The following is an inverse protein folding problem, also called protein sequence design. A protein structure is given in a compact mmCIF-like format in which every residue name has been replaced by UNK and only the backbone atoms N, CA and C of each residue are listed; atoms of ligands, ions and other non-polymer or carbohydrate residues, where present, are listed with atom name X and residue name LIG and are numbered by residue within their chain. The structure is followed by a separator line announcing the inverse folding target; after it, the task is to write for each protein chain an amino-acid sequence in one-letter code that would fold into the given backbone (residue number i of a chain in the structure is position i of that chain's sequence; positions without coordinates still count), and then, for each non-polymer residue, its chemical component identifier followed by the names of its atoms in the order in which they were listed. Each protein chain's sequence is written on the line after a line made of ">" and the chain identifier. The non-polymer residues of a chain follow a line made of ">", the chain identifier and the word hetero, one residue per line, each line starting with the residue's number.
data_IF_037017067907
#
_entry.id   IF_037017067907
#
_cell.length_a   1.000
_cell.length_b   1.000
_cell.length_c   1.000
_cell.angle_alpha   90.00
_cell.angle_beta   90.00
_cell.angle_gamma   90.00
#
_symmetry.space_group_name_H-M   'P 1'
#
loop_
_entity.id
_entity.type
_entity.pdbx_description
1 polymer ?
#
# COMPACT_ATOMS: atom_id res chain seq x y z
N UNK A 1 -7.41 4.99 8.05
CA UNK A 1 -6.29 4.39 7.36
C UNK A 1 -4.98 5.31 8.05
N UNK A 2 -3.74 4.52 7.40
CA UNK A 2 -2.42 5.58 7.93
C UNK A 2 -1.58 4.94 6.43
N UNK A 3 -0.86 6.05 6.68
CA UNK A 3 0.29 6.20 5.72
C UNK A 3 1.33 7.18 5.60
N UNK A 4 2.66 6.49 5.50
CA UNK A 4 4.10 6.81 5.85
C UNK A 4 5.33 6.78 4.70
N UNK A 5 6.15 7.60 4.25
CA UNK A 5 7.05 6.89 3.58
C UNK A 5 9.03 7.46 4.02
N UNK A 6 9.03 7.51 5.22
CA UNK A 6 10.14 7.82 5.87
C UNK A 6 11.65 7.23 4.88
N UNK A 7 11.74 6.49 4.05
CA UNK A 7 12.75 6.39 3.13
C UNK A 7 13.03 7.34 2.24
N UNK A 8 11.48 7.70 1.46
CA UNK A 8 11.34 8.32 0.08
C UNK A 8 11.49 10.18 0.80
N UNK A 9 11.38 10.00 2.30
CA UNK A 9 11.57 11.61 2.60
C UNK A 9 13.01 12.02 2.86
N UNK A 10 13.88 10.61 3.33
CA UNK A 10 15.35 10.69 2.96
C UNK A 10 16.18 11.15 1.58
N UNK A 11 15.12 10.73 0.67
CA UNK A 11 15.48 11.47 -0.59
C UNK A 11 15.06 12.39 -0.79
N UNK A 12 13.66 13.12 -1.25
CA UNK A 12 13.33 14.29 -1.22
C UNK A 12 11.99 14.41 0.11
N UNK A 13 11.99 14.81 0.89
CA UNK A 13 10.74 15.22 2.06
C UNK A 13 9.91 15.74 1.27
N UNK A 14 9.49 16.71 0.13
CA UNK A 14 8.32 16.86 -0.26
C UNK A 14 7.51 16.13 -0.92
N UNK A 15 8.17 14.73 -1.86
CA UNK A 15 7.53 13.81 -2.15
C UNK A 15 7.45 12.96 -1.30
N UNK A 16 8.40 12.15 0.14
CA UNK A 16 7.66 11.61 0.98
C UNK A 16 6.45 11.88 1.51
N UNK A 17 6.13 13.29 1.59
CA UNK A 17 4.88 13.83 2.39
C UNK A 17 3.90 13.90 1.21
N UNK A 18 4.26 13.79 0.22
CA UNK A 18 2.85 13.40 -0.91
C UNK A 18 3.12 11.99 -1.12
N UNK A 19 3.42 10.85 -1.13
CA UNK A 19 3.52 9.51 -0.84
C UNK A 19 2.90 9.46 0.55
N UNK A 20 3.07 9.89 1.81
CA UNK A 20 2.47 9.29 3.20
C UNK A 20 0.90 9.90 3.04
N UNK A 21 0.45 10.82 2.33
CA UNK A 21 -1.05 11.01 2.16
C UNK A 21 -1.27 10.33 1.23
N UNK A 22 -0.45 10.01 -0.12
CA UNK A 22 -1.04 8.91 -0.85
C UNK A 22 -1.68 7.53 -0.28
N UNK A 23 -0.35 6.77 0.41
CA UNK A 23 -0.46 5.68 0.82
C UNK A 23 -1.86 5.71 1.23
N UNK A 24 -1.90 6.49 2.76
CA UNK A 24 -2.98 6.85 3.26
C UNK A 24 -4.16 6.59 2.83
N UNK A 25 -4.38 7.43 1.12
CA UNK A 25 -5.79 7.07 0.57
C UNK A 25 -5.62 6.23 0.04
N UNK A 26 -5.19 5.27 -0.67
CA UNK A 26 -4.89 4.36 -1.39
C UNK A 26 -5.56 2.84 -0.22
N UNK A 27 -5.08 3.02 1.00
CA UNK A 27 -5.30 2.24 1.81
C UNK A 27 -6.86 2.21 2.57
N UNK A 28 -7.43 4.03 2.38
CA UNK A 28 -9.15 4.04 2.26
C UNK A 28 -9.51 3.91 1.37
N UNK A 29 -9.60 3.86 -0.11
CA UNK A 29 -10.41 3.52 -1.10
C UNK A 29 -11.29 1.90 -1.26
N UNK A 30 -10.77 0.97 -0.17
CA UNK A 30 -11.96 0.35 -0.01
C UNK A 30 -13.03 0.04 0.44
N UNK A 31 -12.94 1.26 1.21
CA UNK A 31 -14.87 1.31 1.90
C UNK A 31 -15.76 2.64 1.21
N UNK A 32 -17.07 2.23 1.17
CA UNK A 32 -17.86 3.40 0.79
C UNK A 32 -17.65 4.44 1.28
N UNK A 33 -16.31 5.65 1.16
CA UNK A 33 -16.85 7.08 1.36
C UNK A 33 -17.56 8.07 1.52
N UNK A 34 -17.97 8.48 2.13
CA UNK A 34 -19.18 9.68 1.74
C UNK A 34 -18.13 10.77 0.99
N UNK A 35 -19.32 11.62 0.09
CA UNK A 35 -18.58 12.34 -0.73
C UNK A 35 -17.43 11.85 -1.65
N UNK A 36 -16.60 10.83 -1.92
CA UNK A 36 -15.68 10.35 -2.54
C UNK A 36 -14.15 11.12 -1.46
N UNK A 37 -13.27 11.40 -2.45
CA UNK A 37 -12.27 11.98 -1.75
C UNK A 37 -11.94 13.31 -0.82
N UNK A 38 -13.57 14.46 -1.43
CA UNK A 38 -13.72 15.23 -0.58
C UNK A 38 -14.41 15.16 0.45
N UNK A 39 -14.34 14.09 1.04
CA UNK A 39 -15.29 13.54 2.23
C UNK A 39 -14.08 13.16 3.67
N UNK A 40 -13.01 13.21 3.29
CA UNK A 40 -12.04 12.54 4.06
C UNK A 40 -11.25 13.87 4.52
N UNK A 41 -10.92 13.54 5.60
CA UNK A 41 -9.68 14.70 6.68
C UNK A 41 -8.64 14.19 6.87
N UNK A 42 -7.94 14.65 7.37
CA UNK A 42 -6.63 14.18 7.41
C UNK A 42 -5.66 14.59 8.95
N UNK A 43 -5.06 13.64 9.71
CA UNK A 43 -4.25 14.52 10.60
C UNK A 43 -3.06 13.92 10.58
N UNK A 44 -2.05 15.06 10.81
CA UNK A 44 -0.54 14.83 10.59
C UNK A 44 0.35 14.66 11.64
N UNK A 45 1.13 13.78 11.56
CA UNK A 45 1.99 13.46 12.56
C UNK A 45 2.98 13.73 12.33
N UNK A 46 4.26 15.00 12.95
CA UNK A 46 5.98 14.76 12.56
C UNK A 46 7.11 14.58 13.26
N UNK A 47 7.75 13.82 12.78
CA UNK A 47 8.70 13.06 13.83
C UNK A 47 10.02 13.75 12.76
N UNK A 48 10.67 14.35 13.75
CA UNK A 48 12.13 15.36 13.30
C UNK A 48 12.97 15.69 13.63
N UNK A 49 14.04 15.28 13.09
CA UNK A 49 15.55 15.64 14.18
C UNK A 49 15.70 17.37 14.17
N UNK A 50 15.17 18.05 14.07
CA UNK A 50 15.05 19.73 13.84
C UNK A 50 16.82 20.32 14.37
N UNK A 51 17.00 20.05 15.58
CA UNK A 51 18.54 20.31 16.08
C UNK A 51 19.75 20.22 15.25
N UNK A 52 19.80 19.69 14.01
CA UNK A 52 20.50 18.98 13.49
C UNK A 52 20.83 19.59 12.33
N UNK A 53 22.01 19.97 11.33
CA UNK A 53 22.19 21.00 10.31
C UNK A 53 21.25 20.55 8.96
N UNK A 54 20.62 21.49 8.46
CA UNK A 54 19.87 20.96 7.26
C UNK A 54 18.34 20.58 7.55
N UNK A 55 18.28 20.33 8.62
CA UNK A 55 16.55 19.24 8.92
C UNK A 55 15.52 20.25 9.05
N UNK A 56 15.76 21.53 9.78
CA UNK A 56 14.67 22.87 9.69
C UNK A 56 14.44 22.86 8.13
N UNK A 57 15.40 23.24 7.29
CA UNK A 57 14.87 22.93 5.76
C UNK A 57 14.39 22.57 4.82
N UNK A 58 14.95 20.98 5.35
CA UNK A 58 13.78 19.99 4.46
C UNK A 58 12.52 19.50 5.90
N UNK A 59 12.57 19.72 6.50
CA UNK A 59 11.08 19.80 7.04
C UNK A 59 9.87 20.77 6.69
N UNK A 60 10.56 22.43 6.20
CA UNK A 60 10.07 23.32 5.54
C UNK A 60 9.46 22.54 4.38
N UNK A 61 9.97 21.96 3.73
CA UNK A 61 9.89 21.69 1.86
C UNK A 61 9.03 20.29 2.58
N UNK A 62 8.88 19.86 3.40
CA UNK A 62 8.67 18.29 3.86
C UNK A 62 6.66 18.95 3.97
N UNK A 63 6.53 19.80 4.82
CA UNK A 63 5.13 20.80 5.17
C UNK A 63 4.97 21.23 3.81
N UNK A 64 5.42 21.81 3.38
CA UNK A 64 5.28 22.64 2.05
C UNK A 64 4.66 21.64 1.19
N UNK A 65 5.20 20.18 1.12
CA UNK A 65 4.72 19.43 0.04
C UNK A 65 3.47 18.78 0.03
N UNK A 66 3.39 18.76 1.57
CA UNK A 66 2.34 18.20 2.48
C UNK A 66 0.95 19.01 2.22
N UNK A 67 0.94 20.36 2.52
CA UNK A 67 -0.03 21.66 2.29
C UNK A 67 -0.62 21.62 1.21
N UNK A 68 0.56 21.74 -0.07
CA UNK A 68 0.10 22.28 -1.59
C UNK A 68 -0.40 20.93 -1.74
N UNK A 69 -0.09 19.43 -1.78
CA UNK A 69 -0.68 18.34 -2.37
C UNK A 69 -2.22 18.30 -1.57
N UNK A 70 -2.29 18.77 0.05
CA UNK A 70 -3.92 18.59 0.26
C UNK A 70 -4.49 19.55 -0.18
N UNK A 71 -4.33 20.71 -0.60
CA UNK A 71 -4.83 21.92 -0.93
C UNK A 71 -5.17 21.19 -2.39
N UNK A 72 -4.18 20.92 -3.53
CA UNK A 72 -4.77 20.10 -4.95
C UNK A 72 -5.71 19.28 -4.80
N UNK A 73 -5.67 18.56 -3.91
CA UNK A 73 -6.50 17.36 -3.60
C UNK A 73 -7.96 17.85 -3.25
N UNK A 74 -7.85 18.72 -2.17
CA UNK A 74 -9.07 19.63 -1.94
C UNK A 74 -9.85 19.17 -0.57
N UNK A 75 -8.74 18.39 -0.14
CA UNK A 75 -8.76 18.03 1.89
C UNK A 75 -8.05 18.72 2.32
N UNK A 76 -8.50 18.36 4.29
CA UNK A 76 -8.10 19.13 4.83
C UNK A 76 -7.26 19.11 5.50
N UNK A 77 -6.20 19.33 6.57
CA UNK A 77 -5.33 18.95 7.84
C UNK A 77 -5.96 19.42 8.75
N UNK A 78 -6.48 19.18 9.55
CA UNK A 78 -7.45 19.83 10.52
C UNK A 78 -6.62 19.79 11.89
N UNK A 79 -5.54 19.05 12.03
CA UNK A 79 -5.08 18.62 13.38
C UNK A 79 -3.54 18.31 13.12
N UNK A 80 -2.89 19.11 13.73
CA UNK A 80 -1.64 18.41 13.44
C UNK A 80 -0.49 18.10 15.14
N UNK A 81 0.38 17.52 15.12
CA UNK A 81 1.03 17.12 16.26
C UNK A 81 2.58 16.89 15.39
N UNK A 82 3.80 17.32 16.48
CA UNK A 82 4.93 16.92 16.32
C UNK A 82 5.86 16.63 17.51
N UNK A 83 7.32 16.05 16.61
CA UNK A 83 8.15 15.82 17.73
C UNK A 83 9.38 15.99 16.93
N UNK A 84 10.03 17.13 17.15
CA UNK A 84 11.08 18.22 16.63
C UNK A 84 12.37 17.98 17.38
N UNK A 85 12.48 16.74 18.44
CA UNK A 85 13.84 16.38 18.88
C UNK A 85 14.53 14.76 18.57
N UNK A 86 14.08 13.99 17.01
CA UNK A 86 14.10 13.00 16.98
C UNK A 86 15.65 12.31 16.87
N UNK A 87 16.38 12.39 17.91
CA UNK A 87 17.51 12.07 18.27
C UNK A 87 18.01 11.66 19.23
N UNK A 88 18.78 10.16 19.46
CA UNK A 88 19.13 9.39 20.12
C UNK A 88 20.62 9.74 20.38
N UNK A 89 21.22 10.50 21.63
CA UNK A 89 22.30 10.05 22.33
C UNK A 89 22.78 9.17 22.92
N UNK A 90 24.11 8.39 22.44
CA UNK A 90 24.88 7.53 23.39
C UNK A 90 25.65 8.12 24.13
N UNK A 91 26.09 7.46 25.29
CA UNK A 91 27.41 7.93 26.10
C UNK A 91 28.23 8.26 25.16
N UNK A 92 28.86 7.20 24.97
CA UNK A 92 30.01 7.35 24.09
C UNK A 92 29.78 8.28 22.90
N UNK A 93 29.24 9.41 23.10
CA UNK A 93 29.08 10.14 22.15
C UNK A 93 28.41 10.19 20.83
N UNK A 94 28.09 9.25 20.20
CA UNK A 94 27.35 8.34 19.20
C UNK A 94 26.24 9.30 19.34
N UNK A 95 25.67 9.76 18.35
CA UNK A 95 24.19 10.06 17.85
C UNK A 95 23.55 9.11 16.23
N UNK A 96 22.20 8.70 16.70
CA UNK A 96 21.42 8.52 15.99
C UNK A 96 20.46 9.79 15.41
N UNK A 97 20.10 9.86 13.81
CA UNK A 97 19.07 10.48 14.02
C UNK A 97 18.10 9.71 13.33
N UNK A 98 16.86 9.76 13.74
CA UNK A 98 15.70 9.14 13.04
C UNK A 98 15.53 9.97 11.70
N UNK A 99 15.62 8.86 10.70
CA UNK A 99 14.50 9.82 9.38
C UNK A 99 13.26 10.74 10.07
N UNK A 100 13.27 11.94 9.43
CA UNK A 100 12.54 12.96 8.96
C UNK A 100 11.19 12.11 8.20
N UNK A 101 10.15 11.69 9.52
CA UNK A 101 8.54 10.98 8.82
C UNK A 101 7.45 12.04 9.26
N UNK A 102 6.76 12.05 8.17
CA UNK A 102 5.08 12.11 7.82
C UNK A 102 4.55 10.97 8.47
N UNK A 103 3.43 10.84 9.34
CA UNK A 103 2.90 9.89 9.41
C UNK A 103 1.38 10.53 9.47
N UNK A 104 0.58 10.43 8.06
CA UNK A 104 -0.56 10.18 7.98
C UNK A 104 -1.55 9.62 8.80
N UNK A 105 -2.78 10.01 9.08
CA UNK A 105 -3.80 9.54 9.25
C UNK A 105 -5.13 10.10 8.74
N UNK A 106 -6.10 9.23 7.83
CA UNK A 106 -7.13 9.66 7.08
C UNK A 106 -8.23 9.35 8.38
N UNK A 107 -9.24 10.09 7.87
CA UNK A 107 -10.89 9.74 8.53
C UNK A 107 -11.64 10.07 7.52
N UNK A 108 -12.86 9.59 7.44
CA UNK A 108 -14.08 9.68 6.84
C UNK A 108 -15.04 9.09 7.04
N UNK A 109 -16.41 9.63 6.78
CA UNK A 109 -17.66 8.74 6.70
C UNK A 109 -17.76 7.76 6.19
N UNK A 110 -18.24 6.44 6.56
CA UNK A 110 -18.70 5.36 5.90
C UNK A 110 -20.30 5.21 5.12
N UNK A 111 -20.25 4.87 4.28
CA UNK A 111 -21.61 4.77 3.93
C UNK A 111 -22.39 3.77 4.57
N UNK A 112 -21.92 3.06 4.13
CA UNK A 112 -22.07 1.09 4.09
C UNK A 112 -20.89 0.60 4.78
N UNK A 113 -21.11 -0.12 6.16
CA UNK A 113 -19.90 -0.59 6.67
C UNK A 113 -19.59 -2.07 6.70
N UNK A 114 -21.06 -2.81 5.47
CA UNK A 114 -20.90 -4.09 4.87
C UNK A 114 -20.63 -3.70 3.64
N UNK A 115 -20.25 -2.78 2.98
CA UNK A 115 -19.89 -2.79 1.53
C UNK A 115 -17.98 -2.70 1.28
N UNK A 116 -17.42 -2.66 2.22
CA UNK A 116 -16.18 -3.08 1.93
C UNK A 116 -15.43 -4.12 1.60
N UNK A 117 -14.59 -4.03 0.41
CA UNK A 117 -13.83 -4.28 -0.20
C UNK A 117 -12.68 -5.24 0.73
N UNK A 118 -12.10 -6.31 0.76
CA UNK A 118 -11.48 -7.51 1.09
C UNK A 118 -10.20 -7.59 0.63
N UNK A 119 -9.08 -7.07 0.88
CA UNK A 119 -7.53 -7.48 0.48
C UNK A 119 -7.56 -9.71 -0.12
N UNK A 120 -8.38 -9.82 0.54
CA UNK A 120 -8.51 -11.65 0.03
C UNK A 120 -8.61 -12.34 -1.09
N UNK A 121 -7.63 -12.20 -2.14
CA UNK A 121 -8.39 -13.36 -3.30
C UNK A 121 -9.26 -13.98 -3.02
N UNK A 122 -10.59 -14.11 -3.71
CA UNK A 122 -11.65 -15.27 -3.82
C UNK A 122 -11.02 -16.11 -4.98
N UNK A 123 -11.88 -17.32 -4.54
CA UNK A 123 -11.45 -18.25 -5.27
C UNK A 123 -12.79 -18.11 -6.15
N UNK A 124 -12.66 -17.67 -7.55
CA UNK A 124 -13.62 -17.25 -8.68
C UNK A 124 -12.68 -17.69 -10.03
N UNK A 125 -12.89 -17.34 -11.03
CA UNK A 125 -12.58 -16.85 -12.26
C UNK A 125 -12.87 -15.40 -12.21
N UNK A 126 -11.46 -15.15 -12.56
CA UNK A 126 -11.47 -13.58 -12.24
C UNK A 126 -10.09 -13.22 -12.58
N UNK A 127 -10.10 -11.98 -13.46
CA UNK A 127 -8.42 -11.47 -13.94
C UNK A 127 -8.73 -9.98 -12.68
N UNK A 128 -6.87 -9.59 -12.68
CA UNK A 128 -6.52 -8.63 -12.07
C UNK A 128 -5.66 -7.77 -12.45
N UNK A 129 -6.22 -6.20 -12.09
CA UNK A 129 -5.79 -5.05 -12.82
C UNK A 129 -4.91 -4.11 -12.15
N UNK A 130 -4.01 -3.73 -12.52
CA UNK A 130 -3.13 -2.74 -12.00
C UNK A 130 -3.68 -1.49 -12.32
N UNK A 131 -3.95 -0.80 -10.92
CA UNK A 131 -4.68 0.78 -11.38
C UNK A 131 -3.61 1.74 -10.88
N UNK A 132 -2.53 2.37 -11.53
CA UNK A 132 -1.73 3.48 -10.99
C UNK A 132 -2.44 4.49 -10.70
N UNK A 133 -1.56 5.34 -9.64
CA UNK A 133 -2.49 6.64 -9.06
C UNK A 133 -1.72 8.10 -9.28
N UNK A 134 -0.49 7.67 -10.30
CA UNK A 134 0.35 8.38 -10.65
C UNK A 134 0.53 8.16 -12.89
N UNK A 135 0.75 9.15 -13.34
CA UNK A 135 1.25 8.73 -15.17
C UNK A 135 2.84 8.90 -15.04
N UNK A 136 3.46 8.31 -14.08
CA UNK A 136 5.04 7.97 -14.17
C UNK A 136 4.80 6.81 -14.27
N UNK A 137 5.62 6.26 -15.52
CA UNK A 137 5.62 4.78 -15.75
C UNK A 137 7.17 4.91 -15.61
N UNK A 138 8.44 5.39 -14.75
CA UNK A 138 9.47 5.03 -14.72
C UNK A 138 10.25 4.53 -13.53
N UNK A 139 9.08 3.60 -12.81
CA UNK A 139 9.09 2.70 -11.71
C UNK A 139 10.31 2.92 -10.81
N UNK A 140 10.37 4.48 -10.07
CA UNK A 140 11.64 4.37 -9.41
C UNK A 140 11.67 3.93 -7.97
N UNK A 141 12.83 3.40 -7.56
CA UNK A 141 12.82 2.10 -6.54
C UNK A 141 13.72 2.96 -5.13
N UNK A 142 14.35 4.60 -5.66
CA UNK A 142 14.49 5.01 -4.29
C UNK A 142 13.85 5.07 -2.84
N UNK A 143 14.20 4.74 -1.94
CA UNK A 143 13.51 4.71 -0.56
C UNK A 143 13.05 3.54 -0.47
N UNK A 144 12.75 2.18 -1.81
CA UNK A 144 11.87 1.36 -1.32
C UNK A 144 12.25 0.06 -0.41
N UNK A 145 11.57 -0.84 -0.01
CA UNK A 145 12.13 -2.21 0.72
C UNK A 145 13.27 -2.87 -0.33
N UNK A 146 13.10 -2.70 -1.90
CA UNK A 146 14.11 -3.73 -2.39
C UNK A 146 15.52 -2.70 -2.19
N UNK A 147 15.31 -1.08 -2.26
CA UNK A 147 16.87 -0.92 -2.27
C UNK A 147 17.39 -1.18 -0.73
N UNK A 148 16.67 -0.82 0.14
CA UNK A 148 16.82 -1.60 1.40
C UNK A 148 17.43 -2.57 1.66
N UNK A 149 16.92 -3.77 0.68
CA UNK A 149 17.76 -4.98 1.31
C UNK A 149 18.66 -5.04 0.95
N UNK A 150 19.20 -4.37 -0.39
CA UNK A 150 20.64 -4.79 -1.20
C UNK A 150 21.33 -3.34 -0.76
N UNK A 151 21.56 -2.70 0.80
CA UNK A 151 21.67 -1.19 1.55
C UNK A 151 21.93 -0.12 0.80
N UNK A 152 21.21 0.20 0.08
CA UNK A 152 21.10 1.28 -0.75
C UNK A 152 19.72 2.39 -0.80
N UNK A 153 19.24 3.49 -0.46
CA UNK A 153 18.50 4.08 -0.90
C UNK A 153 18.51 4.73 -1.87
N UNK A 154 18.63 4.99 -2.75
CA UNK A 154 18.71 5.52 -4.32
C UNK A 154 18.44 6.93 -4.33
N UNK A 155 18.60 7.29 -5.74
CA UNK A 155 18.70 8.48 -6.09
C UNK A 155 16.59 8.78 -6.56
N UNK A 156 16.37 8.41 -6.81
CA UNK A 156 15.29 8.85 -7.34
C UNK A 156 14.01 8.25 -7.04
N UNK A 157 13.43 8.96 -6.17
CA UNK A 157 11.92 8.25 -5.41
C UNK A 157 10.47 8.32 -6.24
N UNK A 158 9.98 7.52 -5.68
CA UNK A 158 8.37 7.70 -6.04
C UNK A 158 7.88 9.16 -5.71
N UNK A 159 7.07 9.38 -6.56
CA UNK A 159 6.37 10.59 -6.31
C UNK A 159 4.62 10.97 -7.22
N UNK A 160 4.14 11.50 -6.16
CA UNK A 160 2.67 12.29 -6.97
C UNK A 160 2.81 13.27 -7.66
N UNK A 161 2.99 14.07 -8.97
CA UNK A 161 3.35 14.85 -9.34
C UNK A 161 2.09 15.91 -10.13
N UNK A 162 1.16 14.91 -9.95
CA UNK A 162 -0.29 15.03 -10.43
C UNK A 162 -1.34 14.80 -9.30
N UNK A 163 -1.56 15.74 -8.95
CA UNK A 163 -2.85 15.70 -7.80
C UNK A 163 -3.96 14.96 -8.41
N UNK A 164 -4.29 16.05 -9.84
CA UNK A 164 -6.08 16.07 -10.11
C UNK A 164 -5.82 14.61 -10.64
N UNK A 165 -4.74 13.96 -11.49
CA UNK A 165 -4.71 12.53 -11.42
C UNK A 165 -5.27 11.36 -10.53
N UNK A 166 -4.50 12.09 -9.57
CA UNK A 166 -4.67 10.72 -8.39
C UNK A 166 -5.87 10.90 -7.88
N UNK A 167 -6.88 12.50 -7.61
CA UNK A 167 -8.11 12.41 -7.19
C UNK A 167 -9.28 12.03 -8.13
N UNK A 168 -8.68 11.98 -9.86
CA UNK A 168 -9.64 11.06 -10.93
C UNK A 168 -9.93 9.70 -10.22
N UNK A 169 -8.16 9.37 -9.85
CA UNK A 169 -8.48 8.10 -9.80
C UNK A 169 -9.05 6.94 -8.51
N UNK A 170 -9.03 7.81 -7.64
CA UNK A 170 -9.56 8.06 -5.96
C UNK A 170 -10.64 8.06 -6.45
N UNK A 171 -11.31 9.05 -6.95
CA UNK A 171 -13.15 8.91 -7.18
C UNK A 171 -13.61 7.94 -8.16
N UNK A 172 -12.81 7.59 -9.35
CA UNK A 172 -13.36 6.54 -9.95
C UNK A 172 -13.29 5.44 -9.57
N UNK A 173 -12.71 4.91 -9.07
CA UNK A 173 -12.62 3.48 -8.29
C UNK A 173 -13.86 3.79 -7.14
N UNK A 174 -13.88 4.76 -6.07
CA UNK A 174 -15.24 4.80 -5.38
C UNK A 174 -16.52 4.29 -6.40
N UNK A 175 -16.92 5.62 -7.27
CA UNK A 175 -17.96 5.17 -8.12
C UNK A 175 -18.22 3.95 -9.26
N UNK A 176 -17.21 3.28 -9.07
CA UNK A 176 -17.11 1.95 -9.62
C UNK A 176 -17.19 0.70 -8.95
N UNK A 177 -16.74 1.09 -7.70
CA UNK A 177 -16.60 -0.41 -6.60
C UNK A 177 -18.28 -0.17 -5.65
N UNK A 178 -18.75 0.84 -5.54
CA UNK A 178 -19.92 1.56 -4.62
C UNK A 178 -21.39 2.27 -4.82
N UNK A 179 -20.71 2.74 -5.99
CA UNK A 179 -22.35 3.46 -6.63
C UNK A 179 -23.04 2.90 -8.10
N UNK A 180 -22.56 2.44 -8.32
CA UNK A 180 -23.52 1.13 -9.14
C UNK A 180 -23.78 0.17 -8.96
N UNK A 181 -24.99 -0.79 -9.48
CA UNK A 181 -25.48 -1.77 -8.94
C UNK A 181 -24.68 -2.75 -9.84
N UNK A 182 -24.01 -3.70 -8.30
CA UNK A 182 -23.51 -4.80 -8.92
C UNK A 182 -21.96 -4.75 -8.70
N UNK A 183 -21.55 -4.27 -7.49
CA UNK A 183 -19.87 -3.72 -7.77
C UNK A 183 -19.08 -5.39 -8.71
N UNK A 184 -18.25 -5.07 -9.31
CA UNK A 184 -17.72 -6.56 -10.18
C UNK A 184 -16.33 -6.51 -9.51
N UNK A 185 -15.68 -5.59 -8.39
CA UNK A 185 -14.61 -5.97 -7.97
C UNK A 185 -14.49 -6.96 -6.92
N UNK A 186 -14.16 -8.01 -6.63
CA UNK A 186 -14.00 -9.11 -5.77
C UNK A 186 -13.25 -8.36 -4.67
N UNK A 187 -11.58 -8.24 -5.11
CA UNK A 187 -10.81 -8.02 -3.83
C UNK A 187 -9.94 -6.84 -4.22
N UNK A 188 -9.08 -6.22 -3.34
CA UNK A 188 -8.40 -5.14 -3.89
C UNK A 188 -7.38 -4.92 -2.76
N UNK A 189 -6.13 -4.39 -3.12
CA UNK A 189 -5.08 -4.30 -2.21
C UNK A 189 -4.21 -2.83 -2.95
N UNK A 190 -3.89 -2.10 -1.84
CA UNK A 190 -2.88 -0.88 -2.55
C UNK A 190 -1.22 -1.75 -2.45
N UNK A 191 -0.86 -0.77 -3.09
CA UNK A 191 0.65 -1.09 -3.68
C UNK A 191 0.98 -0.21 -2.54
N UNK A 192 1.77 -0.70 -1.63
CA UNK A 192 3.22 0.24 -0.90
C UNK A 192 4.00 -0.50 -0.61
N UNK A 193 4.62 -0.20 0.55
CA UNK A 193 6.19 -0.82 0.87
C UNK A 193 6.34 -2.54 0.38
N UNK A 194 7.16 -2.39 -0.53
CA UNK A 194 7.41 -3.90 -1.16
C UNK A 194 7.51 -3.90 -2.41
N UNK A 195 6.45 -3.07 -2.80
CA UNK A 195 5.92 -3.00 -4.18
C UNK A 195 4.65 -4.01 -4.51
N UNK A 196 4.84 -4.36 -6.08
CA UNK A 196 3.27 -4.81 -6.39
C UNK A 196 3.85 -6.39 -6.19
N UNK A 197 4.75 -7.47 -5.75
CA UNK A 197 5.28 -8.55 -5.52
C UNK A 197 4.67 -8.59 -4.18
N UNK A 198 5.02 -7.77 -3.38
CA UNK A 198 4.55 -7.92 -1.96
C UNK A 198 3.12 -8.25 -2.03
N UNK A 199 2.38 -7.25 -2.88
CA UNK A 199 1.09 -6.59 -2.86
C UNK A 199 0.34 -8.10 -3.49
N UNK A 200 0.79 -8.87 -4.16
CA UNK A 200 0.34 -9.84 -4.83
C UNK A 200 0.49 -11.17 -3.98
N UNK A 201 1.18 -10.77 -3.83
CA UNK A 201 1.39 -12.05 -2.47
C UNK A 201 0.56 -11.64 -0.86
N UNK A 202 0.58 -10.83 -0.78
CA UNK A 202 -0.28 -10.33 0.97
C UNK A 202 -1.91 -10.68 0.42
N UNK A 203 -1.97 -10.31 -1.24
CA UNK A 203 -3.95 -10.64 -1.24
C UNK A 203 -3.61 -12.01 -0.93
N UNK A 204 -2.80 -13.35 -1.12
CA UNK A 204 -3.03 -14.63 -1.41
C UNK A 204 -2.71 -15.25 0.22
N UNK A 205 -2.60 -14.35 1.34
CA UNK A 205 -1.85 -14.94 1.92
C UNK A 205 -2.33 -15.70 3.39
N UNK A 206 -3.83 -14.76 3.44
CA UNK A 206 -4.95 -15.18 3.97
C UNK A 206 -5.58 -16.54 3.22
N UNK A 207 -5.49 -16.96 2.45
CA UNK A 207 -6.03 -18.21 1.92
C UNK A 207 -5.15 -19.01 2.56
N UNK A 208 -5.67 -20.68 2.04
CA UNK A 208 -5.07 -21.87 1.84
C UNK A 208 -4.61 -22.59 0.88
N UNK A 209 -5.32 -21.44 0.02
CA UNK A 209 -5.74 -22.30 -1.91
C UNK A 209 -5.79 -21.42 -2.17
N UNK A 210 -5.42 -21.76 -3.50
CA UNK A 210 -5.14 -20.43 -4.80
C UNK A 210 -4.17 -20.02 -5.26
N UNK A 211 -3.65 -18.92 -6.02
CA UNK A 211 -3.11 -18.76 -6.35
C UNK A 211 -2.87 -17.19 -7.57
N UNK A 212 -1.96 -16.78 -8.26
CA UNK A 212 -2.08 -16.13 -9.42
C UNK A 212 -1.45 -16.32 -10.92
N UNK A 213 -1.83 -15.98 -11.96
CA UNK A 213 -0.68 -15.81 -13.10
C UNK A 213 -1.08 -14.85 -13.54
N UNK A 214 0.76 -13.66 -13.25
CA UNK A 214 0.30 -12.52 -14.10
C UNK A 214 1.25 -12.29 -14.74
N UNK A 215 0.83 -11.83 -15.51
CA UNK A 215 1.43 -11.35 -17.33
C UNK A 215 2.06 -10.01 -17.00
N UNK A 216 3.14 -8.98 -17.00
CA UNK A 216 3.81 -8.05 -16.94
C UNK A 216 4.61 -8.06 -18.25
N UNK A 217 4.64 -8.28 -19.38
CA UNK A 217 4.77 -8.26 -20.58
C UNK A 217 4.93 -7.04 -21.39
N UNK A 218 3.43 -6.52 -21.05
CA UNK A 218 3.19 -5.55 -21.37
C UNK A 218 4.13 -4.12 -21.16
N UNK A 219 4.61 -4.13 -19.70
CA UNK A 219 5.76 -2.86 -19.05
C UNK A 219 7.02 -3.13 -19.84
N UNK A 220 7.58 -1.87 -19.61
CA UNK A 220 8.93 -1.54 -20.22
C UNK A 220 9.81 -2.51 -19.76
N UNK A 221 9.88 -2.42 -18.12
CA UNK A 221 10.78 -2.82 -17.32
C UNK A 221 10.14 -3.76 -15.74
N UNK A 222 10.81 -4.61 -15.33
CA UNK A 222 10.97 -5.38 -14.43
C UNK A 222 10.43 -4.10 -12.90
N UNK A 223 11.19 -3.58 -12.79
CA UNK A 223 11.03 -2.14 -12.03
C UNK A 223 10.06 -2.13 -11.01
N UNK A 224 8.63 -2.43 -11.87
CA UNK A 224 7.16 -2.32 -11.77
C UNK A 224 6.97 -3.37 -10.53
N UNK A 225 8.16 -4.52 -10.43
CA UNK A 225 7.71 -5.78 -9.10
C UNK A 225 7.77 -4.83 -7.81
N UNK A 226 9.22 -4.23 -7.93
CA UNK A 226 9.40 -3.17 -6.51
C UNK A 226 9.49 -1.42 -6.64
N UNK A 227 8.63 -1.13 -7.16
CA UNK A 227 8.49 0.00 -7.41
C UNK A 227 7.56 0.25 -6.40
N UNK A 228 7.47 1.91 -5.10
CA UNK A 228 6.05 1.77 -4.50
C UNK A 228 5.63 2.65 -4.55
N UNK A 229 5.41 3.66 -5.95
CA UNK A 229 4.56 4.25 -6.45
C UNK A 229 2.77 4.03 -6.42
N UNK A 230 2.13 4.64 -5.75
CA UNK A 230 1.24 4.55 -5.11
C UNK A 230 -0.09 4.51 -6.56
N UNK A 231 0.03 3.01 -6.38
CA UNK A 231 -1.23 2.21 -7.04
C UNK A 231 -2.21 1.14 -6.03
N UNK A 232 -3.40 0.71 -6.84
CA UNK A 232 -4.21 -0.61 -6.59
C UNK A 232 -3.86 -2.05 -7.21
N UNK A 233 -4.04 -2.76 -6.70
CA UNK A 233 -4.82 -4.29 -7.67
C UNK A 233 -5.57 -4.39 -7.48
N UNK A 234 -6.92 -4.46 -8.05
CA UNK A 234 -8.00 -4.91 -8.39
C UNK A 234 -8.46 -6.74 -8.98
N UNK A 235 -9.37 -7.53 -8.15
CA UNK A 235 -9.55 -8.55 -8.58
C UNK A 235 -11.21 -8.44 -9.11
N UNK A 236 -11.05 -8.52 -10.38
CA UNK A 236 -12.34 -8.35 -11.07
C UNK A 236 -13.17 -9.81 -11.77
N UNK A 237 -14.53 -10.15 -11.48
CA UNK A 237 -15.15 -11.33 -11.82
C UNK A 237 -15.05 -11.16 -13.15
N UNK A 238 -14.79 -12.53 -13.83
CA UNK A 238 -14.51 -12.95 -15.15
C UNK A 238 -15.02 -12.22 -16.17
N UNK A 239 -17.09 -12.84 -15.90
CA UNK A 239 -18.16 -12.20 -16.92
C UNK A 239 -18.56 -10.73 -16.24
N UNK A 240 -17.73 -9.78 -15.45
CA UNK A 240 -17.47 -8.13 -15.15
C UNK A 240 -16.50 -7.61 -15.61
N UNK A 241 -15.61 -8.03 -16.37
CA UNK A 241 -14.31 -7.73 -16.99
C UNK A 241 -14.62 -6.41 -18.21
N UNK A 242 -15.66 -6.45 -18.83
CA UNK A 242 -15.96 -5.51 -19.72
C UNK A 242 -17.03 -4.57 -19.13
N UNK A 243 -17.95 -4.69 -17.80
CA UNK A 243 -18.77 -3.93 -17.03
C UNK A 243 -17.74 -3.01 -16.87
N UNK A 244 -16.57 -3.48 -15.79
CA UNK A 244 -15.62 -2.88 -15.13
C UNK A 244 -14.48 -1.67 -16.54
N UNK A 245 -14.32 -2.43 -17.44
CA UNK A 245 -13.47 -1.73 -18.11
C UNK A 245 -14.29 -0.45 -18.23
N UNK A 246 -15.45 -0.81 -19.12
CA UNK A 246 -16.20 0.27 -19.77
C UNK A 246 -16.53 1.60 -18.45
N UNK A 247 -16.92 1.09 -17.29
CA UNK A 247 -17.16 1.96 -16.11
C UNK A 247 -15.61 2.89 -15.66
N UNK A 248 -14.61 2.42 -15.88
CA UNK A 248 -13.39 3.18 -15.91
C UNK A 248 -13.70 3.88 -16.71
N UNK A 249 -13.99 3.80 -18.25
CA UNK A 249 -13.57 4.25 -19.39
C UNK A 249 -12.22 5.01 -19.83
N UNK A 250 -11.89 6.06 -20.38
CA UNK A 250 -10.69 6.95 -20.97
C UNK A 250 -10.08 7.69 -19.52
N UNK A 251 -10.94 7.76 -18.06
CA UNK A 251 -10.40 8.61 -17.34
C UNK A 251 -9.32 7.98 -16.34
N UNK A 252 -8.82 7.09 -16.04
CA UNK A 252 -7.82 6.33 -15.58
C UNK A 252 -6.90 5.14 -16.36
N UNK A 253 -5.79 5.00 -16.30
CA UNK A 253 -5.14 3.89 -16.80
C UNK A 253 -5.79 2.72 -15.57
N UNK A 254 -5.60 1.46 -16.53
CA UNK A 254 -6.09 0.42 -15.79
C UNK A 254 -5.30 -0.42 -16.98
N UNK A 255 -4.40 -1.76 -16.38
CA UNK A 255 -3.67 -2.87 -16.77
C UNK A 255 -3.93 -4.01 -16.45
N UNK A 256 -4.52 -4.90 -17.12
CA UNK A 256 -5.30 -5.99 -17.30
C UNK A 256 -3.69 -7.26 -16.94
N UNK A 257 -3.20 -7.09 -15.76
CA UNK A 257 -2.18 -7.94 -15.75
C UNK A 257 -2.27 -9.59 -15.04
N UNK A 258 -3.14 -10.10 -15.26
CA UNK A 258 -3.22 -11.85 -14.95
C UNK A 258 -4.67 -12.32 -14.64
N UNK A 259 -4.42 -13.34 -13.93
CA UNK A 259 -5.70 -14.42 -13.55
C UNK A 259 -5.74 -14.77 -12.71
N UNK A 260 -6.82 -15.06 -12.06
CA UNK A 260 -6.61 -16.30 -10.44
C UNK A 260 -6.19 -17.56 -11.40
N UNK A 261 -5.36 -18.39 -10.31
CA UNK A 261 -4.96 -19.80 -10.54
C UNK A 261 -5.53 -20.24 -9.22
N UNK A 262 -5.95 -22.12 -9.49
CA UNK A 262 -6.30 -23.25 -8.72
C UNK A 262 -5.07 -23.31 -7.97
N UNK A 263 -3.81 -22.75 -8.37
CA UNK A 263 -2.80 -23.94 -7.51
C UNK A 263 -2.35 -22.76 -7.12
N UNK A 264 -1.09 -23.22 -5.90
CA UNK A 264 -1.12 -22.00 -5.04
C UNK A 264 0.42 -21.95 -4.76
N UNK A 265 0.27 -20.84 -5.88
CA UNK A 265 1.72 -20.69 -6.79
C UNK A 265 1.56 -19.06 -7.40
N UNK A 266 2.02 -18.05 -6.71
CA UNK A 266 2.57 -16.93 -7.59
C UNK A 266 3.14 -16.96 -9.15
N UNK A 267 2.62 -17.15 -10.21
CA UNK A 267 3.65 -16.85 -11.42
C UNK A 267 3.57 -15.75 -11.96
N UNK A 268 4.85 -15.20 -12.27
CA UNK A 268 4.50 -13.55 -12.28
C UNK A 268 5.78 -14.25 -14.26
N UNK A 269 5.13 -13.64 -14.98
CA UNK A 269 5.68 -13.73 -16.33
C UNK A 269 6.46 -12.32 -16.30
N UNK A 270 7.50 -12.07 -16.73
CA UNK A 270 8.24 -10.67 -16.20
C UNK A 270 8.32 -10.01 -18.00
N UNK A 271 8.58 -8.42 -17.97
CA UNK A 271 9.15 -7.92 -19.52
C UNK A 271 10.37 -8.70 -20.10
N UNK A 272 10.18 -8.97 -21.05
CA UNK A 272 11.25 -9.85 -21.84
C UNK A 272 11.13 -11.05 -21.77
N UNK A 273 9.70 -11.67 -21.11
CA UNK A 273 9.76 -13.74 -21.35
C UNK A 273 9.92 -13.93 -20.00
N UNK A 274 11.30 -13.38 -19.69
CA UNK A 274 11.98 -14.17 -17.71
C UNK A 274 10.52 -14.80 -17.24
N UNK A 275 10.14 -15.13 -16.61
CA UNK A 275 9.42 -15.89 -15.74
C UNK A 275 9.68 -15.98 -14.07
N UNK A 276 9.47 -15.87 -13.14
CA UNK A 276 9.14 -16.26 -11.72
C UNK A 276 7.87 -17.30 -11.60
N UNK A 277 8.25 -17.88 -11.10
CA UNK A 277 7.39 -19.19 -9.73
C UNK A 277 7.56 -18.65 -8.25
N UNK A 278 6.73 -18.50 -7.24
CA UNK A 278 6.54 -17.88 -5.96
C UNK A 278 5.77 -18.99 -5.73
N UNK A 279 6.25 -20.26 -4.35
CA UNK A 279 5.42 -21.08 -3.89
C UNK A 279 5.08 -19.93 -2.75
N UNK A 280 3.28 -19.73 -2.43
CA UNK A 280 3.00 -18.68 -1.91
C UNK A 280 3.34 -18.60 -0.07
N UNK A 281 2.94 -19.83 0.54
CA UNK A 281 3.63 -21.02 1.97
C UNK A 281 4.88 -20.63 1.97
N UNK A 282 5.99 -20.95 1.39
CA UNK A 282 7.08 -20.41 1.54
C UNK A 282 7.35 -19.03 1.82
N UNK A 283 6.09 -17.64 0.56
CA UNK A 283 6.78 -16.79 0.60
C UNK A 283 6.22 -16.38 2.14
N UNK A 284 4.80 -16.82 2.63
CA UNK A 284 4.39 -16.36 3.82
C UNK A 284 5.31 -16.36 5.03
N UNK A 285 6.02 -17.98 5.24
CA UNK A 285 6.73 -18.04 5.88
C UNK A 285 7.92 -17.09 6.67
N UNK A 286 8.36 -17.00 4.79
CA UNK A 286 9.93 -15.67 5.09
C UNK A 286 8.74 -14.57 6.00
N UNK A 287 7.97 -13.81 5.11
CA UNK A 287 7.14 -12.57 5.75
C UNK A 287 6.77 -12.85 7.53
N UNK A 288 6.91 -13.72 7.60
CA UNK A 288 6.41 -14.16 8.84
C UNK A 288 7.54 -13.59 9.92
N UNK A 289 8.62 -14.45 9.70
CA UNK A 289 9.80 -15.00 9.73
C UNK A 289 10.38 -13.40 10.85
N UNK A 290 10.61 -12.13 10.14
CA UNK A 290 11.00 -11.42 10.81
C UNK A 290 10.65 -10.93 11.95
N UNK A 291 8.77 -11.19 12.20
CA UNK A 291 8.46 -10.45 13.32
C UNK A 291 8.58 -11.92 14.48
N UNK A 292 9.11 -12.76 13.70
CA UNK A 292 9.30 -14.02 15.14
C UNK A 292 10.91 -13.84 15.46
N UNK A 293 11.66 -13.83 14.15
CA UNK A 293 13.27 -13.12 15.08
C UNK A 293 13.28 -12.03 16.03
N UNK A 294 12.34 -11.09 15.81
CA UNK A 294 12.17 -10.01 16.62
C UNK A 294 11.38 -10.17 17.87
N UNK A 295 10.41 -11.03 17.48
CA UNK A 295 9.91 -11.60 19.06
C UNK A 295 10.40 -12.22 20.07
N UNK A 296 11.70 -13.45 19.29
CA UNK A 296 12.55 -13.79 20.50
C UNK A 296 13.12 -13.34 21.32
N UNK A 297 13.50 -11.88 21.13
CA UNK A 297 14.01 -10.78 21.82
C UNK A 297 12.46 -10.19 22.96
N UNK A 298 11.96 -10.20 22.28
CA UNK A 298 10.51 -9.61 23.03
C UNK A 298 10.21 -10.34 24.21
N UNK A 299 9.27 -11.29 23.49
CA UNK A 299 8.95 -12.99 24.96
C UNK A 299 9.35 -14.14 24.86
N UNK A 300 10.70 -14.01 24.66
CA UNK A 300 11.56 -15.21 24.93
C UNK A 300 11.28 -16.39 23.62
N UNK A 301 12.21 -17.19 23.82
CA UNK A 301 12.15 -18.32 22.16
C UNK A 301 11.34 -19.23 22.52
N UNK A 302 10.13 -19.46 23.72
CA UNK A 302 9.40 -20.92 23.28
C UNK A 302 7.77 -20.01 23.04
N UNK A 303 7.74 -19.25 23.76
CA UNK A 303 6.44 -18.06 23.09
C UNK A 303 6.84 -17.82 21.84
N UNK A 304 7.71 -17.20 21.22
CA UNK A 304 7.86 -16.49 20.37
C UNK A 304 7.84 -18.02 18.88
N UNK A 305 8.13 -18.94 19.09
CA UNK A 305 7.96 -20.24 18.16
C UNK A 305 6.43 -20.59 18.56
N UNK A 306 5.92 -20.87 19.63
CA UNK A 306 4.57 -21.32 19.59
C UNK A 306 3.15 -20.26 18.87
N UNK A 307 3.77 -18.43 18.63
CA UNK A 307 3.12 -18.04 18.13
C UNK A 307 3.78 -17.69 16.59
N UNK A 308 4.35 -18.05 15.93
CA UNK A 308 5.10 -18.40 14.73
C UNK A 308 4.54 -20.15 13.97
N UNK A 309 4.34 -21.02 15.47
CA UNK A 309 4.10 -22.11 14.79
C UNK A 309 2.41 -22.27 14.38
N UNK A 310 2.07 -21.31 14.97
CA UNK A 310 0.36 -21.23 14.84
C UNK A 310 -0.25 -20.34 14.48
N UNK A 311 0.27 -19.75 13.60
CA UNK A 311 -0.25 -18.42 12.56
C UNK A 311 -1.15 -18.76 11.49
N UNK A 312 -0.08 -19.93 11.36
CA UNK A 312 -0.63 -20.91 9.93
C UNK A 312 -2.81 -21.62 10.39
N UNK A 313 -2.77 -21.66 11.08
CA UNK A 313 -3.82 -22.05 12.52
C UNK A 313 -4.88 -21.01 12.30
N UNK A 314 -6.49 -21.36 11.69
CA UNK A 314 -7.10 -20.11 12.16
C UNK A 314 -8.52 -20.49 12.82
N UNK A 315 -8.87 -20.82 14.10
CA UNK A 315 -9.05 -21.34 14.59
C UNK A 315 -10.37 -21.08 14.93
N UNK A 316 -10.44 -19.75 15.18
CA UNK A 316 -10.90 -18.52 15.63
C UNK A 316 -12.40 -18.66 14.79
N UNK A 317 -13.21 -19.59 14.95
CA UNK A 317 -14.64 -19.49 14.80
C UNK A 317 -15.46 -18.82 16.14
N UNK A 318 -16.63 -17.92 15.68
CA UNK A 318 -17.34 -17.56 16.64
C UNK A 318 -18.60 -17.95 16.34
N UNK A 319 -19.13 -18.56 17.64
CA UNK A 319 -21.04 -18.48 17.45
C UNK A 319 -21.36 -17.89 18.63
N UNK A 320 -22.09 -16.79 17.93
CA UNK A 320 -22.82 -16.11 18.63
C UNK A 320 -23.92 -16.41 19.42
N UNK A 321 -24.22 -16.12 20.58
CA UNK A 321 -25.16 -16.82 21.56
C UNK A 321 -26.74 -16.65 20.70
N UNK A 322 -27.38 -17.38 20.76
CA UNK A 322 -28.67 -16.95 20.30
C UNK A 322 -29.20 -15.70 20.72
N UNK A 323 -30.03 -15.14 20.11
CA UNK A 323 -30.41 -13.41 19.89
C UNK A 323 -29.46 -12.58 19.83
N UNK A 324 -28.49 -12.88 19.93
CA UNK A 324 -27.31 -11.65 19.50
C UNK A 324 -27.14 -10.69 18.58
N UNK A 325 -27.78 -9.87 18.98
CA UNK A 325 -27.99 -8.54 17.50
C UNK A 325 -27.23 -7.36 17.39
#
# INVERSE_FOLDING_TARGET
>A
SIGHAPMVGLIDPAAGSRIAISEALTNMVWAPVKENLSGVSLSANWMWPCKNDGENARLYSAVKGASDYAIALGINIPTAKDSMSMTQKYPNGDKVLSPGTLIISTVGEVEDVYATIHPVVQKEESAFYYIPFTADRSYPLGGSAYAQTIKKIGESAPDVKDPEYFKTCFNTLQDVMFRRDGTPVLAGHDVSAGGLVTTLLEMCFANVEGGMNIDLTAFESARILFSEVPAVVVQVKADAEETFTKALGNKIAAYRIGTFSKERVLNITLPKGNGLSLDIDKMRDIWFETSYLFDVHQVGKDLARERYSNYKRQPLTYKFPEGFT
#
